data_IF_742283797710
#
_entry.id   IF_742283797710
#
_cell.length_a   1.000
_cell.length_b   1.000
_cell.length_c   1.000
_cell.angle_alpha   90.00
_cell.angle_beta   90.00
_cell.angle_gamma   90.00
#
_symmetry.space_group_name_H-M   'P 1'
#
loop_
_entity.id
_entity.type
_entity.pdbx_description
1 polymer ?
#
# COMPACT_ATOMS: atom_id res chain seq x y z
N UNK A 1 43.01 -56.06 -51.68
CA UNK A 1 42.58 -55.04 -51.23
C UNK A 1 41.55 -54.72 -50.67
N UNK A 2 41.49 -54.13 -49.68
CA UNK A 2 40.17 -53.92 -48.51
C UNK A 2 39.37 -52.65 -48.71
N UNK A 3 38.13 -52.79 -49.10
CA UNK A 3 36.81 -52.12 -49.75
C UNK A 3 36.45 -52.01 -48.40
N UNK A 4 36.38 -51.02 -47.35
CA UNK A 4 35.78 -50.48 -45.84
C UNK A 4 34.33 -50.52 -46.44
N UNK A 5 32.98 -51.66 -45.91
CA UNK A 5 31.80 -51.32 -46.32
C UNK A 5 31.38 -50.15 -44.71
N UNK A 6 31.23 -48.68 -45.14
CA UNK A 6 30.79 -47.80 -44.51
C UNK A 6 29.08 -48.32 -44.23
N UNK A 7 28.80 -48.63 -43.32
CA UNK A 7 27.51 -48.76 -42.89
C UNK A 7 27.22 -47.79 -42.05
N UNK A 8 25.88 -46.70 -42.78
CA UNK A 8 25.53 -45.59 -42.05
C UNK A 8 24.20 -46.22 -41.60
N UNK A 9 24.22 -45.85 -40.01
CA UNK A 9 22.86 -46.01 -39.07
C UNK A 9 22.65 -44.79 -39.19
N UNK A 10 21.06 -44.84 -39.68
CA UNK A 10 20.03 -44.15 -39.38
C UNK A 10 19.21 -44.36 -38.20
N UNK A 11 19.97 -43.54 -37.22
CA UNK A 11 19.26 -43.16 -35.36
C UNK A 11 17.55 -42.29 -36.18
N UNK A 12 16.95 -42.63 -36.47
CA UNK A 12 15.35 -42.31 -36.08
C UNK A 12 14.99 -41.50 -34.75
N UNK A 13 15.88 -40.40 -34.18
CA UNK A 13 15.18 -40.09 -32.31
C UNK A 13 13.97 -39.14 -33.01
N UNK A 14 12.88 -39.93 -32.68
CA UNK A 14 11.68 -39.49 -32.28
C UNK A 14 11.75 -38.35 -30.88
N UNK A 15 12.49 -37.05 -30.96
CA UNK A 15 11.83 -36.41 -30.23
C UNK A 15 10.16 -36.31 -29.45
N UNK A 16 9.79 -36.84 -29.02
CA UNK A 16 8.18 -36.10 -28.30
C UNK A 16 8.56 -35.16 -27.41
N UNK A 17 8.64 -34.29 -28.16
CA UNK A 17 8.28 -32.68 -27.20
C UNK A 17 6.73 -32.75 -26.61
N UNK A 18 6.68 -33.56 -25.59
CA UNK A 18 5.99 -32.70 -24.47
C UNK A 18 5.33 -31.07 -24.33
N UNK A 19 4.55 -30.91 -25.56
CA UNK A 19 4.04 -29.41 -25.37
C UNK A 19 3.21 -29.78 -24.24
N UNK A 20 4.20 -29.45 -23.11
CA UNK A 20 2.61 -28.78 -21.89
C UNK A 20 2.10 -27.02 -22.11
N UNK A 21 1.38 -27.74 -22.81
CA UNK A 21 0.08 -25.95 -23.03
C UNK A 21 -0.86 -26.15 -21.69
N UNK A 22 -0.15 -26.03 -20.50
CA UNK A 22 -0.43 -25.16 -19.11
C UNK A 22 -1.38 -23.96 -19.66
N UNK A 23 -3.11 -24.42 -19.97
CA UNK A 23 -3.59 -23.34 -19.70
C UNK A 23 -3.70 -23.06 -18.40
N UNK A 24 -2.90 -22.08 -18.21
CA UNK A 24 -3.12 -21.11 -16.70
C UNK A 24 -4.38 -20.84 -16.70
N UNK A 25 -5.43 -21.69 -16.15
CA UNK A 25 -6.88 -20.37 -15.50
C UNK A 25 -5.77 -19.66 -14.32
N UNK A 26 -5.79 -18.35 -14.23
CA UNK A 26 -5.17 -17.94 -12.93
C UNK A 26 -5.74 -18.61 -11.63
N UNK A 27 -5.09 -18.43 -10.90
CA UNK A 27 -5.49 -19.20 -9.33
C UNK A 27 -6.42 -18.31 -8.75
N UNK A 28 -7.16 -18.63 -7.98
CA UNK A 28 -9.08 -18.11 -7.82
C UNK A 28 -8.61 -17.49 -6.12
N UNK A 29 -6.81 -17.55 -5.62
CA UNK A 29 -6.06 -17.19 -4.10
C UNK A 29 -4.79 -16.66 -4.85
N UNK A 30 -4.30 -16.00 -3.65
CA UNK A 30 -3.13 -15.71 -3.90
C UNK A 30 -2.42 -16.17 -2.74
N UNK A 31 -1.24 -16.84 -3.13
CA UNK A 31 0.37 -17.42 -2.56
C UNK A 31 0.58 -16.22 -1.15
N UNK A 32 0.57 -16.24 0.15
CA UNK A 32 0.78 -15.49 0.93
C UNK A 32 1.54 -16.33 1.67
N UNK A 33 2.84 -16.06 2.13
CA UNK A 33 3.68 -16.82 3.61
C UNK A 33 3.83 -18.14 3.18
N UNK A 34 3.62 -18.86 1.94
CA UNK A 34 3.50 -20.78 1.55
C UNK A 34 1.75 -21.05 1.94
N UNK A 35 0.83 -20.13 2.20
CA UNK A 35 -0.59 -20.35 2.18
C UNK A 35 -1.51 -20.02 1.00
N UNK A 36 -2.13 -20.42 0.57
CA UNK A 36 -3.52 -19.63 -0.60
C UNK A 36 -4.53 -19.06 -0.01
N UNK A 37 -4.75 -17.94 -0.04
CA UNK A 37 -5.34 -16.81 0.61
C UNK A 37 -6.45 -16.27 -0.64
N UNK A 38 -7.92 -16.46 -0.21
CA UNK A 38 -8.97 -15.90 -1.14
C UNK A 38 -8.90 -14.48 0.06
N UNK A 39 -9.10 -13.57 -0.77
CA UNK A 39 -8.58 -12.35 0.17
C UNK A 39 -10.17 -11.46 0.24
N UNK A 40 -10.93 -12.09 1.60
CA UNK A 40 -12.20 -10.81 1.81
C UNK A 40 -11.72 -10.16 2.53
N UNK A 41 -11.45 -9.09 1.85
CA UNK A 41 -11.26 -7.69 2.08
C UNK A 41 -12.22 -6.68 2.42
N UNK A 42 -11.77 -5.46 2.58
CA UNK A 42 -12.37 -4.02 2.66
C UNK A 42 -11.47 -2.78 2.05
N UNK A 43 -11.90 -1.87 1.97
CA UNK A 43 -11.69 -0.51 1.57
C UNK A 43 -11.45 0.34 2.78
N UNK A 44 -10.23 0.40 3.89
CA UNK A 44 -10.48 1.82 4.75
C UNK A 44 -9.67 2.75 3.86
N UNK A 45 -10.07 3.46 3.33
CA UNK A 45 -9.24 4.06 2.27
C UNK A 45 -8.55 5.22 2.98
N UNK A 46 -9.02 5.77 4.04
CA UNK A 46 -8.86 6.70 5.04
C UNK A 46 -9.29 6.93 5.81
N UNK A 47 -9.01 7.21 7.25
CA UNK A 47 -9.30 8.04 8.80
C UNK A 47 -9.28 9.40 7.77
N UNK A 48 -8.10 9.48 7.87
CA UNK A 48 -7.55 10.84 7.78
C UNK A 48 -6.92 11.16 6.37
N UNK A 49 -7.94 11.82 5.40
CA UNK A 49 -7.56 11.76 3.65
C UNK A 49 -5.66 12.03 3.66
N UNK A 50 -5.04 11.39 3.37
CA UNK A 50 -3.42 11.22 2.80
C UNK A 50 -2.98 11.96 4.28
N UNK A 51 -3.24 11.82 5.70
CA UNK A 51 -2.81 12.35 7.51
C UNK A 51 -2.93 11.10 8.17
N UNK A 52 -3.42 9.76 7.66
CA UNK A 52 -3.56 8.59 8.39
C UNK A 52 -2.01 8.32 8.93
N UNK A 53 -0.76 8.77 8.33
CA UNK A 53 0.34 8.09 8.98
C UNK A 53 0.99 10.03 8.87
N UNK A 54 2.13 10.04 9.76
CA UNK A 54 3.22 11.65 9.86
C UNK A 54 2.57 12.56 9.88
N UNK A 55 3.21 14.05 9.62
CA UNK A 55 2.59 15.17 10.17
C UNK A 55 2.05 16.01 9.45
N UNK A 56 0.93 16.25 9.23
CA UNK A 56 0.84 17.65 7.98
C UNK A 56 1.33 19.36 8.57
N UNK A 57 2.09 19.48 7.34
CA UNK A 57 2.55 20.74 7.99
C UNK A 57 1.72 22.11 8.73
N UNK A 58 0.44 22.15 8.08
CA UNK A 58 -0.48 23.45 8.71
C UNK A 58 -1.40 22.16 9.64
N UNK A 59 -1.70 21.22 9.59
CA UNK A 59 -2.61 20.80 10.35
C UNK A 59 -2.38 20.10 12.18
N UNK A 60 -0.83 19.45 11.58
CA UNK A 60 -0.32 18.49 12.58
C UNK A 60 -0.56 17.25 12.42
N UNK A 61 -0.20 16.54 13.67
CA UNK A 61 -0.37 15.13 13.41
C UNK A 61 -1.89 14.69 13.25
N UNK A 62 -2.48 13.44 12.46
CA UNK A 62 -3.93 13.34 12.95
C UNK A 62 -3.65 11.78 12.86
N UNK A 63 -2.63 11.45 12.80
CA UNK A 63 -3.09 9.72 13.16
C UNK A 63 -4.20 9.17 14.34
N UNK A 64 -4.99 8.84 14.55
CA UNK A 64 -6.19 8.29 15.31
C UNK A 64 -5.39 6.50 15.25
N UNK A 65 -5.36 6.34 16.47
CA UNK A 65 -4.69 5.02 17.23
C UNK A 65 -6.37 4.15 17.44
N UNK A 66 -7.33 5.21 17.73
CA UNK A 66 -8.47 4.32 18.40
C UNK A 66 -9.47 3.61 17.63
N UNK A 67 -9.29 5.06 16.25
CA UNK A 67 -9.91 4.44 14.78
C UNK A 67 -9.43 2.95 14.40
N UNK A 68 -7.91 2.97 14.51
CA UNK A 68 -7.43 1.44 13.91
C UNK A 68 -7.59 0.27 14.28
N UNK A 69 -7.63 0.49 15.91
CA UNK A 69 -7.82 -0.41 17.21
C UNK A 69 -9.44 -0.75 16.67
N UNK A 70 -10.30 -0.12 16.50
CA UNK A 70 -11.99 -0.40 16.57
C UNK A 70 -11.60 -1.08 15.28
N UNK A 71 -11.01 -0.34 14.21
CA UNK A 71 -11.42 -1.18 12.74
C UNK A 71 -11.14 -2.75 13.16
N UNK A 72 -10.01 -2.51 13.41
CA UNK A 72 -8.94 -4.18 13.23
C UNK A 72 -9.64 -4.93 14.24
N UNK A 73 -10.44 -4.75 15.03
CA UNK A 73 -11.04 -5.78 15.88
C UNK A 73 -12.38 -5.82 15.22
N UNK A 74 -13.19 -4.86 14.74
CA UNK A 74 -14.20 -5.16 13.90
C UNK A 74 -14.22 -5.91 13.00
N UNK A 75 -12.85 -5.99 11.79
CA UNK A 75 -12.71 -7.08 11.11
C UNK A 75 -11.95 -8.20 11.54
N UNK A 76 -11.38 -8.79 12.38
CA UNK A 76 -11.26 -9.68 12.68
C UNK A 76 -12.55 -10.56 13.53
N UNK A 77 -13.71 -9.72 13.82
CA UNK A 77 -15.25 -9.92 14.30
C UNK A 77 -15.89 -10.88 13.38
N UNK A 78 -15.88 -9.99 11.96
CA UNK A 78 -16.61 -10.32 10.65
C UNK A 78 -15.97 -10.88 9.69
N UNK A 79 -14.71 -11.43 10.09
CA UNK A 79 -14.27 -12.70 9.02
C UNK A 79 -13.22 -11.70 8.08
N UNK A 80 -12.84 -10.24 7.60
CA UNK A 80 -12.11 -10.09 7.49
C UNK A 80 -10.63 -10.21 7.38
N UNK A 81 -10.00 -10.24 6.25
CA UNK A 81 -8.48 -10.67 6.10
C UNK A 81 -7.72 -10.09 5.55
N UNK A 82 -7.74 -8.89 4.89
CA UNK A 82 -7.01 -7.88 4.56
C UNK A 82 -8.13 -6.58 5.05
N UNK A 83 -7.24 -5.51 4.90
CA UNK A 83 -7.72 -3.76 4.57
C UNK A 83 -6.21 -3.15 3.97
N UNK A 84 -7.27 -2.57 2.33
CA UNK A 84 -6.94 -1.69 1.69
C UNK A 84 -6.95 -0.61 2.69
N UNK A 85 -5.89 0.40 2.32
CA UNK A 85 -5.54 1.29 3.28
C UNK A 85 -4.65 2.40 2.08
N UNK A 86 -5.15 3.66 1.98
CA UNK A 86 -3.97 4.78 1.16
C UNK A 86 -3.09 5.56 2.56
N UNK A 87 -1.89 5.44 1.80
CA UNK A 87 -0.68 6.37 2.78
C UNK A 87 -1.09 8.02 2.26
N UNK A 88 -0.19 7.87 1.15
CA UNK A 88 0.15 9.45 0.79
C UNK A 88 -0.64 10.06 -0.14
N UNK A 89 -1.51 9.31 -0.89
CA UNK A 89 -3.03 9.38 -1.55
C UNK A 89 -2.42 10.94 -2.73
N UNK A 90 -2.32 12.34 -2.15
CA UNK A 90 -2.09 13.27 -3.19
C UNK A 90 -0.72 14.03 -2.56
N UNK A 91 -0.05 13.36 -1.69
CA UNK A 91 0.96 14.37 -1.31
C UNK A 91 1.14 15.24 -0.37
N UNK A 92 -0.09 15.34 0.65
CA UNK A 92 -0.41 16.51 0.99
C UNK A 92 0.56 16.80 2.58
N UNK A 93 0.55 15.50 2.70
CA UNK A 93 1.21 15.35 4.44
C UNK A 93 2.50 14.49 4.17
N UNK A 94 2.77 13.53 3.19
CA UNK A 94 3.90 12.30 2.79
C UNK A 94 3.73 12.26 1.49
N UNK A 95 4.99 12.13 0.59
CA UNK A 95 6.12 12.14 1.61
C UNK A 95 6.75 13.91 1.85
N UNK A 96 7.83 14.35 2.42
CA UNK A 96 8.79 15.79 2.59
C UNK A 96 8.80 15.96 0.96
N UNK A 97 8.87 17.53 0.48
CA UNK A 97 8.98 17.58 -0.85
C UNK A 97 9.98 19.04 -0.25
N UNK A 98 11.36 19.04 -1.35
CA UNK A 98 11.82 20.80 -1.26
C UNK A 98 11.43 21.64 -2.57
N UNK A 99 11.78 22.61 -2.62
CA UNK A 99 11.27 23.86 -3.40
C UNK A 99 11.10 23.53 -4.85
N UNK A 100 12.00 22.59 -5.48
CA UNK A 100 12.16 21.87 -6.65
C UNK A 100 11.07 20.28 -6.97
N UNK A 101 10.27 19.98 -5.71
CA UNK A 101 9.07 18.69 -5.92
C UNK A 101 10.00 17.62 -5.87
N UNK A 102 11.61 17.63 -5.39
CA UNK A 102 12.20 16.15 -4.96
C UNK A 102 11.49 15.99 -3.96
N UNK A 103 11.86 14.81 -3.69
CA UNK A 103 11.24 13.75 -2.30
C UNK A 103 12.69 14.09 -1.41
N UNK A 104 12.59 14.42 -0.21
CA UNK A 104 14.09 14.79 0.48
C UNK A 104 13.56 13.96 1.76
N UNK A 105 12.56 13.32 2.15
CA UNK A 105 12.31 12.31 3.56
C UNK A 105 11.02 11.91 3.67
N UNK A 106 10.52 11.63 4.91
CA UNK A 106 9.57 11.18 5.62
C UNK A 106 9.98 12.12 6.90
N UNK A 107 8.37 12.60 7.39
CA UNK A 107 8.64 13.33 8.66
C UNK A 107 9.16 12.17 9.90
N UNK A 108 9.36 12.83 10.52
CA UNK A 108 9.50 11.64 12.11
C UNK A 108 8.68 10.82 12.57
N UNK A 109 7.31 11.42 12.77
CA UNK A 109 6.16 10.30 13.28
C UNK A 109 5.54 9.27 11.90
N UNK A 110 6.14 9.72 10.75
CA UNK A 110 5.07 8.93 9.68
C UNK A 110 5.28 6.81 9.83
N UNK A 111 6.77 6.79 9.87
CA UNK A 111 7.02 5.29 10.17
C UNK A 111 6.56 4.69 11.05
N UNK A 112 6.54 5.10 12.27
CA UNK A 112 6.15 4.90 13.70
C UNK A 112 4.59 4.60 13.94
N UNK A 113 3.96 5.69 12.92
CA UNK A 113 2.44 5.57 12.85
C UNK A 113 1.64 4.06 11.98
N UNK A 114 2.83 3.94 11.01
CA UNK A 114 2.59 2.91 10.00
C UNK A 114 3.20 1.78 10.89
N UNK A 115 3.57 1.35 11.49
CA UNK A 115 4.38 0.36 12.42
C UNK A 115 3.07 0.24 13.43
N UNK A 116 2.91 1.26 14.26
CA UNK A 116 1.46 1.10 14.98
C UNK A 116 0.34 0.79 14.26
N UNK A 117 -0.30 0.91 13.37
CA UNK A 117 -1.22 0.17 12.20
C UNK A 117 -0.48 -0.70 12.03
N UNK A 118 0.25 -1.40 11.41
CA UNK A 118 0.61 -2.85 11.34
C UNK A 118 0.54 -3.80 12.45
N UNK A 119 1.31 -2.92 13.96
CA UNK A 119 1.21 -4.23 15.13
C UNK A 119 -0.31 -4.22 15.46
N UNK A 120 -1.10 -3.27 15.65
CA UNK A 120 -2.92 -3.34 15.57
C UNK A 120 -3.48 -4.59 14.95
N UNK A 121 -2.93 -4.29 13.08
CA UNK A 121 -3.47 -5.45 12.17
C UNK A 121 -3.16 -7.03 12.50
N UNK A 122 -1.68 -6.71 13.25
CA UNK A 122 -1.37 -8.26 13.09
C UNK A 122 -1.45 -8.65 14.50
N UNK A 123 -1.84 -7.61 15.70
CA UNK A 123 -3.31 -8.79 17.17
C UNK A 123 -4.15 -9.00 16.39
N UNK A 124 -4.62 -8.70 15.56
CA UNK A 124 -5.97 -9.00 14.70
C UNK A 124 -6.14 -9.83 13.85
N UNK A 125 -5.10 -10.42 13.37
CA UNK A 125 -4.56 -11.54 12.45
C UNK A 125 -5.85 -10.73 11.24
N UNK A 126 -5.25 -9.53 10.98
CA UNK A 126 -5.61 -8.72 9.38
C UNK A 126 -4.41 -8.29 8.94
N UNK A 127 -4.23 -8.91 7.57
CA UNK A 127 -3.26 -8.38 6.40
C UNK A 127 -3.60 -6.82 6.03
N UNK A 128 -2.70 -6.21 6.01
CA UNK A 128 -2.96 -4.91 5.44
C UNK A 128 -1.66 -4.79 4.03
N UNK A 129 -2.60 -3.88 2.89
CA UNK A 129 -2.15 -3.21 1.50
C UNK A 129 -2.36 -2.22 1.91
N UNK A 130 -1.20 -1.30 2.23
CA UNK A 130 -0.42 -0.23 1.94
C UNK A 130 -0.66 0.48 0.56
N UNK A 131 -1.59 1.24 0.08
CA UNK A 131 -1.73 2.22 -1.56
C UNK A 131 -0.77 3.20 -1.20
N UNK A 132 0.36 3.53 -1.77
CA UNK A 132 1.22 4.61 -1.93
C UNK A 132 0.18 5.87 -2.07
N UNK A 133 0.33 5.72 -3.63
CA UNK A 133 -0.18 6.85 -4.12
C UNK A 133 -1.38 7.07 -4.75
N UNK A 134 -2.46 7.65 -4.69
CA UNK A 134 -4.25 7.73 -5.86
C UNK A 134 -3.45 8.98 -7.02
N UNK A 135 -4.48 8.63 -7.88
CA UNK A 135 -4.88 9.66 -9.11
C UNK A 135 -4.89 11.17 -8.33
N UNK A 136 -5.08 11.51 -7.35
CA UNK A 136 -5.26 12.63 -7.01
C UNK A 136 -4.10 13.22 -6.67
N UNK A 137 -2.88 12.43 -6.74
CA UNK A 137 -2.01 13.29 -7.00
C UNK A 137 -1.53 14.24 -8.17
N UNK A 138 -2.39 14.25 -9.10
CA UNK A 138 -2.25 14.70 -10.13
C UNK A 138 -3.60 15.76 -10.46
N UNK A 139 -4.26 16.06 -9.15
CA UNK A 139 -5.28 17.03 -8.99
C UNK A 139 -4.26 18.06 -8.35
N UNK A 140 -5.87 19.17 -8.37
CA UNK A 140 -5.09 20.47 -7.59
C UNK A 140 -6.02 20.59 -6.45
N UNK A 141 -5.17 20.29 -5.46
CA UNK A 141 -6.23 20.55 -3.87
C UNK A 141 -5.29 21.59 -3.20
N UNK A 142 -4.42 22.25 -3.71
CA UNK A 142 -3.90 23.28 -3.09
C UNK A 142 -4.40 24.40 -2.13
N UNK A 143 -5.34 24.79 -2.81
CA UNK A 143 -6.24 25.50 -1.99
C UNK A 143 -7.04 25.33 -0.52
N UNK A 144 -7.01 23.72 -0.79
CA UNK A 144 -8.01 23.53 0.13
C UNK A 144 -7.13 22.29 1.51
N UNK A 145 -5.86 22.13 1.13
CA UNK A 145 -5.22 21.13 1.85
C UNK A 145 -3.92 21.36 1.85
N UNK A 146 -3.76 22.66 1.33
CA UNK A 146 -1.84 22.98 1.52
C UNK A 146 -0.85 22.63 -0.09
N UNK A 147 -0.09 23.35 0.18
CA UNK A 147 1.04 23.59 -0.91
C UNK A 147 1.41 22.46 -1.67
N UNK A 148 0.88 21.63 -0.64
CA UNK A 148 1.78 19.92 -1.56
C UNK A 148 0.53 19.18 -1.47
N UNK A 149 -0.53 19.28 -1.44
CA UNK A 149 -1.65 18.72 -2.06
C UNK A 149 -2.59 18.42 -3.52
N UNK A 150 -1.35 17.50 -3.94
CA UNK A 150 -1.66 17.49 -5.32
C UNK A 150 -0.57 18.05 -6.47
N UNK A 151 -0.88 18.20 -7.41
CA UNK A 151 0.10 19.03 -9.15
C UNK A 151 1.45 18.31 -8.56
N UNK A 152 1.53 16.86 -8.46
CA UNK A 152 2.76 15.64 -8.28
C UNK A 152 3.09 15.11 -9.93
N UNK A 153 2.38 15.85 -11.02
CA UNK A 153 2.44 15.05 -12.24
C UNK A 153 4.32 15.25 -12.73
N UNK A 154 5.01 15.90 -12.10
CA UNK A 154 6.45 15.64 -12.70
C UNK A 154 7.19 14.55 -11.67
N UNK A 155 6.67 14.13 -10.78
CA UNK A 155 7.08 13.09 -10.03
C UNK A 155 6.65 11.54 -10.65
N UNK A 156 6.13 11.92 -11.65
CA UNK A 156 6.05 10.59 -12.55
C UNK A 156 6.85 11.37 -13.91
N UNK A 157 6.84 12.15 -14.61
CA UNK A 157 7.20 13.12 -15.48
C UNK A 157 9.09 12.62 -15.60
N UNK A 158 9.64 13.12 -14.34
CA UNK A 158 10.55 13.30 -14.47
C UNK A 158 11.78 12.11 -13.68
N UNK A 159 12.15 11.47 -14.41
CA UNK A 159 12.95 10.15 -13.81
C UNK A 159 14.16 10.00 -12.59
N UNK A 160 14.48 12.05 -12.38
CA UNK A 160 15.33 11.84 -11.09
C UNK A 160 14.28 12.22 -10.18
N UNK A 161 13.29 12.41 -9.97
CA UNK A 161 12.11 13.16 -9.23
C UNK A 161 11.35 11.71 -8.77
N UNK A 162 11.78 10.63 -9.39
CA UNK A 162 11.50 9.08 -9.09
C UNK A 162 11.73 8.87 -8.60
N UNK A 163 13.19 9.05 -8.64
CA UNK A 163 14.45 8.63 -7.79
C UNK A 163 14.68 9.03 -6.35
N UNK A 164 14.39 10.92 -6.38
CA UNK A 164 14.36 11.06 -5.14
C UNK A 164 13.15 10.61 -4.07
N UNK A 165 11.89 10.37 -4.27
CA UNK A 165 11.24 9.03 -3.89
C UNK A 165 11.83 7.90 -3.75
N UNK A 166 12.00 7.14 -4.33
CA UNK A 166 12.19 5.68 -4.04
C UNK A 166 13.73 5.77 -3.32
N UNK A 167 14.57 6.70 -3.39
CA UNK A 167 15.29 6.61 -2.25
C UNK A 167 15.54 7.52 -0.56
N UNK A 168 14.60 8.15 -0.88
CA UNK A 168 14.41 9.23 0.91
C UNK A 168 12.75 8.64 1.13
N UNK A 169 11.99 8.33 0.44
CA UNK A 169 10.86 7.50 0.92
C UNK A 169 10.80 6.15 0.87
N UNK A 170 10.49 5.63 -0.30
CA UNK A 170 10.05 4.29 -0.76
C UNK A 170 10.88 3.16 0.51
N UNK A 171 12.28 3.05 0.16
CA UNK A 171 13.37 2.64 0.55
C UNK A 171 13.10 2.32 1.92
N UNK A 172 13.07 3.34 2.78
CA UNK A 172 13.07 3.82 4.42
C UNK A 172 11.93 2.49 4.48
N UNK A 173 10.45 2.92 4.16
CA UNK A 173 9.25 2.35 4.65
C UNK A 173 9.64 0.26 4.34
N UNK A 174 9.92 0.45 2.90
CA UNK A 174 10.20 -1.13 1.95
C UNK A 174 10.73 -2.05 3.40
N UNK A 175 12.40 -1.28 3.46
CA UNK A 175 13.52 -2.17 4.79
C UNK A 175 13.13 -2.17 5.76
N UNK A 176 11.95 -1.06 6.07
CA UNK A 176 11.39 -0.67 7.81
C UNK A 176 10.45 -1.90 8.08
N UNK A 177 9.68 -2.58 7.19
CA UNK A 177 8.36 -3.45 6.92
C UNK A 177 8.47 -4.82 6.22
N UNK A 178 9.99 -4.84 5.60
CA UNK A 178 9.99 -6.29 5.27
C UNK A 178 9.97 -7.58 5.63
N UNK A 179 10.11 -7.67 7.15
CA UNK A 179 9.66 -9.07 7.59
C UNK A 179 7.86 -8.09 8.78
N UNK A 180 7.71 -7.76 8.45
CA UNK A 180 6.09 -7.59 9.19
C UNK A 180 5.14 -8.58 8.12
N UNK A 181 5.06 -10.00 9.44
CA UNK A 181 3.90 -10.66 9.21
C UNK A 181 2.71 -10.42 8.06
N UNK A 182 2.06 -9.30 8.71
CA UNK A 182 0.97 -9.07 8.15
C UNK A 182 0.63 -7.65 6.63
N UNK A 183 2.40 -7.38 6.23
CA UNK A 183 1.79 -6.52 5.37
C UNK A 183 2.00 -7.45 4.15
N UNK A 184 0.35 -7.15 3.25
CA UNK A 184 0.39 -8.29 2.20
C UNK A 184 1.07 -8.11 1.03
N UNK A 185 0.93 -6.39 0.57
CA UNK A 185 1.39 -6.20 -0.55
C UNK A 185 1.34 -4.55 -0.55
N UNK A 186 2.48 -4.26 -1.34
CA UNK A 186 2.68 -2.59 -1.16
C UNK A 186 1.54 -2.61 -2.94
N UNK A 187 0.87 -1.92 -2.75
CA UNK A 187 -0.49 -0.84 -4.28
C UNK A 187 0.54 0.47 -4.62
N UNK A 188 0.87 0.11 -5.55
CA UNK A 188 2.10 1.46 -6.20
C UNK A 188 0.58 2.68 -6.16
N UNK A 189 0.02 2.49 -6.62
CA UNK A 189 -1.07 3.83 -7.02
C UNK A 189 -2.47 3.25 -7.13
N UNK A 190 -3.37 3.97 -6.92
CA UNK A 190 -4.71 3.80 -6.63
C UNK A 190 -5.41 4.48 -8.32
N UNK A 191 -5.90 3.99 -9.27
CA UNK A 191 -6.08 4.18 -10.39
C UNK A 191 -5.64 5.15 -11.63
N UNK A 192 -4.08 4.69 -12.04
CA UNK A 192 -3.57 5.84 -12.40
C UNK A 192 -3.63 6.45 -13.86
N UNK A 193 -5.04 5.40 -14.24
CA UNK A 193 -5.63 5.58 -15.35
C UNK A 193 -6.09 7.03 -15.62
N UNK A 194 -6.75 7.37 -14.45
CA UNK A 194 -7.25 8.55 -14.45
C UNK A 194 -6.19 10.04 -14.59
N UNK A 195 -4.54 9.69 -14.23
CA UNK A 195 -4.20 10.65 -14.35
C UNK A 195 -3.73 10.49 -16.03
N UNK A 196 -3.60 9.63 -16.96
CA UNK A 196 -2.88 9.04 -18.11
C UNK A 196 -3.47 9.83 -19.35
N UNK A 197 -3.24 10.62 -20.36
CA UNK A 197 -3.40 11.43 -21.31
C UNK A 197 -4.64 10.32 -22.14
N UNK A 198 -5.67 10.72 -22.84
CA UNK A 198 -6.47 9.80 -23.08
C UNK A 198 -7.68 9.90 -22.20
N UNK A 199 -7.93 8.12 -21.36
CA UNK A 199 -8.57 8.41 -20.26
C UNK A 199 -8.88 9.52 -18.87
N UNK A 200 -7.76 9.90 -19.08
CA UNK A 200 -7.36 10.87 -17.74
C UNK A 200 -8.53 11.87 -17.46
N UNK A 201 -8.55 12.39 -16.11
CA UNK A 201 -9.18 13.27 -16.11
C UNK A 201 -9.49 14.25 -14.93
N UNK A 202 -7.56 14.09 -14.84
CA UNK A 202 -6.87 14.87 -13.42
C UNK A 202 -6.74 16.02 -14.09
N UNK A 203 -5.96 16.80 -13.31
CA UNK A 203 -5.24 18.66 -13.75
C UNK A 203 -4.54 18.44 -14.63
N UNK A 204 -3.32 17.40 -14.13
CA UNK A 204 -2.27 16.97 -15.24
C UNK A 204 -2.32 15.95 -15.24
N UNK A 205 -2.12 15.76 -16.69
CA UNK A 205 -1.87 14.28 -17.31
C UNK A 205 -0.33 13.86 -17.24
N UNK A 206 -0.08 13.13 -17.79
CA UNK A 206 1.12 11.95 -18.13
C UNK A 206 0.74 11.25 -19.02
N UNK A 207 2.14 10.47 -20.22
CA UNK A 207 1.42 9.84 -20.74
C UNK A 207 1.40 8.22 -20.27
N UNK A 208 0.95 7.50 -20.70
CA UNK A 208 0.92 6.17 -20.39
C UNK A 208 2.35 5.39 -20.13
N UNK A 209 3.45 5.73 -21.41
CA UNK A 209 4.48 5.25 -21.02
C UNK A 209 5.46 5.76 -19.35
N UNK A 210 5.35 7.05 -19.40
CA UNK A 210 5.46 7.87 -17.99
C UNK A 210 5.26 7.36 -16.74
N UNK A 211 3.40 7.13 -16.83
CA UNK A 211 3.04 6.28 -15.85
C UNK A 211 3.24 4.75 -16.01
N UNK A 212 3.91 4.12 -16.67
CA UNK A 212 4.13 2.68 -16.71
C UNK A 212 5.93 2.74 -15.98
N UNK A 213 6.28 3.75 -16.48
CA UNK A 213 7.39 3.39 -16.17
C UNK A 213 8.05 3.85 -14.58
N UNK A 214 6.87 5.07 -14.08
CA UNK A 214 7.00 5.60 -12.75
C UNK A 214 6.89 3.89 -11.75
N UNK A 215 5.79 3.26 -12.71
CA UNK A 215 5.25 2.04 -11.08
C UNK A 215 6.33 1.09 -11.89
N UNK A 216 7.45 0.91 -12.40
CA UNK A 216 8.25 0.07 -12.92
C UNK A 216 9.47 -0.04 -12.40
N UNK A 217 9.96 1.31 -11.69
CA UNK A 217 10.35 1.94 -11.03
C UNK A 217 10.20 1.99 -9.22
N UNK A 218 9.17 1.68 -8.73
CA UNK A 218 8.87 1.57 -7.57
C UNK A 218 8.89 0.22 -7.05
N UNK A 219 8.01 -0.80 -8.07
CA UNK A 219 8.39 -2.12 -8.11
C UNK A 219 9.89 -2.47 -8.04
N UNK A 220 10.45 -2.09 -9.01
CA UNK A 220 11.60 -2.90 -9.20
C UNK A 220 12.39 -2.49 -7.66
N UNK A 221 12.04 -1.01 -7.02
CA UNK A 221 12.68 -1.12 -6.02
C UNK A 221 12.22 -1.78 -4.94
N UNK A 222 10.66 -2.28 -5.04
CA UNK A 222 10.40 -2.95 -3.67
C UNK A 222 10.80 -4.14 -3.93
N UNK A 223 11.23 -4.68 -4.65
CA UNK A 223 11.79 -5.91 -5.31
C UNK A 223 13.03 -6.42 -4.76
N UNK A 224 13.59 -5.06 -5.52
CA UNK A 224 15.07 -5.47 -5.01
C UNK A 224 15.49 -5.29 -3.41
N UNK A 225 14.78 -4.64 -2.61
CA UNK A 225 14.62 -4.43 -0.97
C UNK A 225 14.17 -5.41 -0.47
N UNK A 226 13.07 -6.30 -0.70
CA UNK A 226 12.38 -6.80 0.06
C UNK A 226 11.10 -8.19 -0.96
N UNK A 227 10.94 -9.10 0.04
CA UNK A 227 10.00 -10.03 -0.79
C UNK A 227 8.62 -10.16 -0.79
N UNK A 228 8.12 -8.63 -0.29
CA UNK A 228 6.90 -8.16 -0.37
C UNK A 228 6.19 -8.25 -1.85
N UNK A 229 5.44 -8.42 -2.05
CA UNK A 229 4.20 -8.21 -3.40
C UNK A 229 3.70 -6.90 -3.84
N UNK A 230 3.80 -6.78 -4.99
CA UNK A 230 3.44 -5.50 -5.72
C UNK A 230 2.38 -5.67 -6.40
N UNK A 231 1.43 -4.44 -6.17
CA UNK A 231 0.53 -4.27 -7.22
C UNK A 231 0.20 -2.94 -7.68
N UNK A 232 -0.80 -2.84 -8.79
CA UNK A 232 -1.57 -1.23 -8.93
C UNK A 232 -3.16 -1.68 -9.21
N UNK A 233 -3.96 -1.24 -8.18
CA UNK A 233 -5.66 -0.69 -8.45
C UNK A 233 -5.57 -0.20 -9.28
N UNK A 234 -6.12 -0.93 -10.90
CA UNK A 234 -6.38 -0.15 -12.12
C UNK A 234 -8.42 0.05 -12.00
N UNK A 235 -8.61 1.37 -12.54
CA UNK A 235 -10.13 1.90 -12.51
C UNK A 235 -11.09 0.94 -13.17
N UNK A 236 -9.99 0.24 -14.43
CA UNK A 236 -11.13 -0.70 -14.81
C UNK A 236 -10.69 -1.83 -15.73
N UNK A 237 -11.11 -3.01 -15.73
CA UNK A 237 -10.68 -4.29 -16.34
C UNK A 237 -10.60 -3.86 -17.95
N UNK A 238 -10.67 -3.33 -18.09
CA UNK A 238 -10.26 -2.62 -19.82
C UNK A 238 -8.97 -1.82 -19.83
N UNK A 239 -8.14 -1.66 -18.63
CA UNK A 239 -6.90 -1.59 -18.74
C UNK A 239 -6.13 -2.55 -18.63
N UNK A 240 -6.55 -3.06 -18.10
CA UNK A 240 -6.23 -4.19 -17.35
C UNK A 240 -6.12 -5.83 -18.31
N UNK A 241 -6.51 -5.66 -19.61
CA UNK A 241 -6.34 -7.14 -20.01
C UNK A 241 -5.82 -6.59 -21.65
N UNK A 242 -5.36 -8.04 -22.39
CA UNK A 242 -5.15 -8.14 -23.34
C UNK A 242 -5.92 -8.62 -24.33
N UNK A 243 -7.06 -8.73 -23.82
CA UNK A 243 -8.56 -9.21 -25.17
C UNK A 243 -9.04 -8.25 -25.48
N UNK A 244 -8.41 -7.74 -26.62
CA UNK A 244 -8.96 -6.18 -27.42
C UNK A 244 -10.61 -6.95 -28.25
N UNK A 245 -11.31 -5.80 -27.48
CA UNK A 245 -12.74 -6.40 -27.14
C UNK A 245 -13.65 -7.26 -26.52
N UNK A 246 -13.70 -7.18 -25.60
CA UNK A 246 -14.66 -5.67 -25.02
C UNK A 246 -13.00 -4.77 -24.43
N UNK A 247 -11.69 -5.14 -23.73
CA UNK A 247 -10.78 -4.43 -23.59
C UNK A 247 -10.36 -3.28 -24.75
N UNK A 248 -8.72 -2.52 -24.12
CA UNK A 248 -8.71 -1.35 -24.65
C UNK A 248 -7.27 -1.60 -24.88
N UNK A 249 -6.56 -1.92 -23.83
CA UNK A 249 -5.15 -2.32 -23.79
C UNK A 249 -4.75 -2.52 -22.08
N UNK A 250 -3.13 -3.29 -21.92
CA UNK A 250 -3.38 -4.02 -20.73
C UNK A 250 -2.03 -2.69 -20.15
N UNK A 251 -2.43 -1.93 -19.48
CA UNK A 251 -1.09 -1.00 -18.77
C UNK A 251 -0.27 -1.55 -17.80
N UNK A 252 -0.61 -2.75 -16.99
CA UNK A 252 0.17 -3.17 -16.29
C UNK A 252 0.37 -4.61 -16.20
N UNK A 253 0.52 -5.26 -17.50
CA UNK A 253 1.44 -6.17 -17.51
C UNK A 253 2.63 -6.09 -17.67
N UNK A 254 3.73 -7.55 -17.50
CA UNK A 254 5.18 -7.25 -17.50
C UNK A 254 5.50 -7.36 -19.13
N UNK A 255 5.24 -7.36 -20.37
CA UNK A 255 4.84 -6.66 -21.92
C UNK A 255 4.78 -4.78 -21.83
N UNK A 256 4.31 -4.54 -20.75
CA UNK A 256 4.17 -3.33 -20.98
C UNK A 256 5.17 -2.36 -19.80
N UNK A 257 5.27 -3.36 -18.77
CA UNK A 257 6.67 -2.52 -17.76
C UNK A 257 7.89 -2.69 -18.86
N UNK A 258 8.28 -3.39 -19.30
CA UNK A 258 9.63 -4.00 -20.59
C UNK A 258 9.52 -2.96 -21.23
N UNK A 259 8.41 -2.68 -22.02
CA UNK A 259 8.40 -1.62 -23.13
C UNK A 259 8.99 -0.22 -22.27
N UNK A 260 8.59 -0.23 -21.21
CA UNK A 260 8.36 1.76 -20.17
C UNK A 260 9.78 1.47 -19.99
N UNK A 261 9.93 0.25 -19.43
CA UNK A 261 11.27 0.35 -18.04
C UNK A 261 11.41 -1.09 -17.51
N UNK A 262 12.44 -1.74 -19.07
CA UNK A 262 13.02 -2.86 -19.09
C UNK A 262 13.98 -3.35 -17.47
N UNK A 263 13.77 -3.78 -16.86
CA UNK A 263 14.37 -4.30 -15.28
C UNK A 263 13.51 -5.41 -14.94
N UNK A 264 14.05 -6.80 -14.83
CA UNK A 264 13.32 -7.74 -14.35
C UNK A 264 12.83 -8.04 -12.88
N UNK A 265 13.13 -6.35 -12.41
CA UNK A 265 12.20 -6.66 -10.73
C UNK A 265 11.02 -5.54 -11.04
N UNK A 266 10.91 -4.71 -12.29
CA UNK A 266 9.75 -4.11 -12.75
C UNK A 266 8.37 -5.13 -13.31
N UNK A 267 7.95 -5.37 -12.42
CA UNK A 267 6.78 -6.55 -12.47
C UNK A 267 5.09 -6.22 -11.40
N UNK A 268 4.16 -6.31 -11.93
CA UNK A 268 3.45 -7.22 -10.61
C UNK A 268 3.35 -8.03 -9.81
N UNK A 269 3.04 -8.99 -9.30
CA UNK A 269 2.57 -9.94 -8.37
C UNK A 269 1.33 -10.89 -8.83
N UNK A 270 0.45 -9.95 -8.47
CA UNK A 270 -1.04 -9.72 -9.26
C UNK A 270 -1.68 -9.01 -9.52
N UNK A 271 -2.53 -8.51 -10.55
CA UNK A 271 -3.34 -7.46 -10.64
C UNK A 271 -4.54 -7.18 -9.81
N UNK A 272 -4.90 -5.47 -9.96
CA UNK A 272 -5.85 -5.66 -9.07
C UNK A 272 -6.49 -4.80 -10.15
N UNK A 273 -8.28 -4.92 -10.20
CA UNK A 273 -8.76 -4.34 -11.20
C UNK A 273 -10.55 -3.88 -9.84
N UNK A 274 -10.91 -2.62 -10.76
CA UNK A 274 -11.75 -2.41 -9.62
C UNK A 274 -13.32 -2.21 -10.61
N UNK A 275 -14.32 -2.47 -10.10
CA UNK A 275 -15.45 -2.15 -11.11
C UNK A 275 -16.66 -1.29 -9.97
N UNK A 276 -17.70 -0.77 -11.05
CA UNK A 276 -18.57 -0.01 -10.58
C UNK A 276 -19.58 -0.12 -11.66
N UNK A 277 -20.86 0.34 -11.42
CA UNK A 277 -22.00 -0.41 -12.10
C UNK A 277 -21.84 0.28 -13.80
N UNK A 278 -21.56 1.37 -13.45
CA UNK A 278 -21.43 2.02 -15.41
C UNK A 278 -20.79 0.98 -15.92
N UNK A 279 -19.81 0.08 -15.05
CA UNK A 279 -18.94 -0.79 -16.31
C UNK A 279 -19.79 -2.11 -16.91
N UNK A 280 -21.14 -2.00 -16.33
CA UNK A 280 -21.70 -3.50 -16.47
C UNK A 280 -22.52 -3.31 -18.01
N UNK A 281 -22.37 -3.61 -18.86
CA UNK A 281 -22.94 -4.16 -19.93
C UNK A 281 -22.97 -5.64 -20.05
N UNK A 282 -24.54 -6.24 -20.39
CA UNK A 282 -24.02 -8.01 -20.63
C UNK A 282 -23.16 -8.50 -21.97
N UNK A 283 -23.18 -7.88 -22.85
CA UNK A 283 -22.27 -8.13 -24.33
C UNK A 283 -21.47 -7.54 -24.02
N UNK A 284 -20.53 -6.07 -23.67
CA UNK A 284 -19.83 -5.80 -24.02
C UNK A 284 -18.64 -5.42 -22.86
N UNK A 285 -19.29 -5.01 -21.60
CA UNK A 285 -19.27 -4.70 -20.10
C UNK A 285 -17.95 -5.65 -19.53
N UNK A 286 -16.80 -4.76 -18.46
CA UNK A 286 -16.34 -4.50 -18.48
C UNK A 286 -16.37 -5.38 -17.10
N UNK A 287 -16.96 -6.20 -16.93
CA UNK A 287 -18.15 -6.76 -14.80
C UNK A 287 -17.14 -7.92 -15.03
N UNK A 288 -16.26 -8.21 -13.69
CA UNK A 288 -15.86 -8.93 -13.33
C UNK A 288 -17.09 -10.16 -12.67
N UNK A 289 -17.90 -9.66 -12.45
CA UNK A 289 -18.88 -10.35 -11.62
C UNK A 289 -20.10 -11.34 -12.53
N UNK A 290 -19.82 -11.17 -13.98
CA UNK A 290 -20.67 -11.67 -14.94
C UNK A 290 -20.22 -12.76 -15.17
N UNK A 291 -21.21 -13.60 -15.09
CA UNK A 291 -20.89 -15.16 -15.28
C UNK A 291 -20.14 -15.73 -16.54
N UNK A 292 -18.94 -16.70 -16.50
CA UNK A 292 -18.03 -16.62 -17.84
C UNK A 292 -16.88 -15.60 -18.06
N UNK A 293 -17.12 -14.45 -17.47
CA UNK A 293 -16.07 -13.16 -17.35
C UNK A 293 -14.84 -13.48 -16.43
N UNK A 294 -13.83 -14.88 -15.97
CA UNK A 294 -13.39 -15.49 -15.65
C UNK A 294 -11.50 -14.47 -16.05
N UNK A 295 -10.68 -14.85 -15.15
CA UNK A 295 -9.84 -14.19 -15.44
C UNK A 295 -8.90 -14.70 -16.60
N UNK A 296 -9.53 -16.26 -17.06
CA UNK A 296 -8.99 -16.73 -18.28
C UNK A 296 -9.76 -15.90 -19.28
N UNK A 297 -10.95 -15.95 -19.40
CA UNK A 297 -11.78 -14.85 -20.70
C UNK A 297 -10.99 -13.82 -21.11
N UNK A 298 -9.93 -12.83 -19.71
CA UNK A 298 -9.59 -12.06 -19.81
C UNK A 298 -8.12 -11.75 -20.52
N UNK A 299 -7.40 -13.32 -20.37
CA UNK A 299 -6.43 -12.99 -20.61
C UNK A 299 -5.78 -12.89 -19.59
N UNK A 300 -5.84 -12.85 -18.38
CA UNK A 300 -4.56 -12.35 -17.09
C UNK A 300 -4.06 -13.78 -16.86
N UNK A 301 -2.54 -13.44 -16.86
CA UNK A 301 -1.62 -14.41 -16.62
C UNK A 301 -1.14 -14.49 -14.76
N UNK A 302 -1.98 -13.43 -14.38
CA UNK A 302 -1.61 -13.58 -13.13
C UNK A 302 -2.86 -13.62 -12.01
N UNK A 303 -2.75 -14.04 -10.51
CA UNK A 303 -3.69 -14.09 -9.56
C UNK A 303 -4.41 -12.63 -10.04
N UNK A 304 -5.83 -12.52 -9.98
CA UNK A 304 -6.35 -11.09 -10.11
C UNK A 304 -7.10 -10.99 -9.11
N UNK A 305 -7.24 -9.58 -8.10
CA UNK A 305 -8.03 -9.32 -6.88
C UNK A 305 -8.75 -7.86 -7.26
N UNK A 306 -10.48 -8.47 -7.34
CA UNK A 306 -11.26 -7.20 -7.32
C UNK A 306 -11.32 -6.12 -5.99
N UNK A 307 -10.00 -5.08 -6.29
CA UNK A 307 -9.77 -4.23 -5.09
C UNK A 307 -10.31 -3.54 -4.78
N UNK A 308 -11.29 -2.75 -5.78
CA UNK A 308 -12.63 -2.03 -5.54
C UNK A 308 -14.14 -2.35 -5.83
N UNK A 309 -15.06 -2.64 -5.09
CA UNK A 309 -16.35 -3.05 -5.52
C UNK A 309 -17.46 -1.70 -5.15
N UNK A 310 -18.49 -1.95 -5.05
CA UNK A 310 -19.85 -1.71 -4.53
C UNK A 310 -20.14 -1.95 -3.43
N UNK A 311 -19.80 -1.62 -1.90
CA UNK A 311 -20.33 -2.00 -0.47
C UNK A 311 -21.82 -1.58 -0.39
N UNK A 312 -22.53 -1.32 -1.31
CA UNK A 312 -24.08 -1.68 -1.06
C UNK A 312 -24.67 -2.11 -2.42
N UNK A 313 -25.75 -2.60 -2.39
CA UNK A 313 -26.86 -2.99 -3.41
C UNK A 313 -26.51 -2.14 -4.68
N UNK A 314 -26.08 -2.60 -6.12
CA UNK A 314 -26.62 -1.66 -6.99
C UNK A 314 -26.94 -2.86 -7.98
N UNK A 315 -26.51 -3.17 -9.24
CA UNK A 315 -26.72 -4.09 -10.32
C UNK A 315 -26.63 -5.24 -9.55
N UNK A 316 -25.55 -5.77 -8.86
CA UNK A 316 -25.70 -6.61 -8.03
C UNK A 316 -26.00 -6.54 -6.13
N UNK A 317 -26.40 -7.24 -5.58
CA UNK A 317 -26.56 -7.40 -4.34
C UNK A 317 -24.78 -7.54 -3.92
N UNK A 318 -24.05 -7.42 -2.74
CA UNK A 318 -22.62 -7.42 -2.49
C UNK A 318 -22.49 -8.92 -2.15
N UNK A 319 -23.45 -9.61 -1.76
CA UNK A 319 -23.76 -10.77 -1.51
C UNK A 319 -23.45 -11.84 -3.11
N UNK A 320 -24.01 -11.30 -4.17
CA UNK A 320 -23.90 -11.65 -4.90
C UNK A 320 -22.32 -11.71 -5.94
N UNK A 321 -21.77 -10.00 -5.53
CA UNK A 321 -20.72 -10.08 -5.94
C UNK A 321 -19.86 -11.01 -5.63
N UNK A 322 -19.67 -10.74 -3.96
CA UNK A 322 -18.82 -12.28 -3.36
C UNK A 322 -18.91 -13.42 -4.00
N UNK A 323 -19.64 -14.10 -4.42
CA UNK A 323 -19.93 -15.20 -4.30
C UNK A 323 -19.41 -15.83 -5.92
N UNK A 324 -19.79 -14.51 -7.11
CA UNK A 324 -19.83 -14.18 -8.31
C UNK A 324 -17.97 -14.34 -8.21
N UNK A 325 -17.83 -13.38 -7.68
CA UNK A 325 -16.04 -13.32 -7.58
C UNK A 325 -15.34 -14.49 -7.02
N UNK A 326 -15.86 -15.29 -6.18
CA UNK A 326 -14.97 -16.71 -6.07
C UNK A 326 -15.45 -17.69 -6.98
N UNK A 327 -16.57 -17.55 -7.81
CA UNK A 327 -16.68 -18.76 -8.16
C UNK A 327 -16.61 -18.36 -9.85
N UNK A 328 -16.05 -17.20 -10.35
CA UNK A 328 -15.66 -16.83 -11.70
C UNK A 328 -14.15 -16.90 -11.16
N UNK A 329 -13.23 -17.22 -10.31
CA UNK A 329 -12.30 -17.50 -9.80
C UNK A 329 -10.88 -16.47 -10.10
N UNK A 330 -11.82 -15.51 -9.46
CA UNK A 330 -10.80 -14.37 -8.68
C UNK A 330 -10.55 -14.47 -7.58
N UNK A 331 -9.51 -13.81 -6.84
CA UNK A 331 -8.29 -14.23 -5.84
C UNK A 331 -9.11 -13.44 -5.15
N UNK A 332 -10.14 -12.15 -4.60
CA UNK A 332 -10.82 -12.03 -3.65
C UNK A 332 -11.56 -10.86 -4.32
N UNK A 333 -12.39 -9.61 -2.61
CA UNK A 333 -13.43 -8.71 -3.05
C UNK A 333 -12.33 -7.81 -1.97
N UNK A 334 -13.18 -6.57 -2.26
CA UNK A 334 -12.97 -5.39 -1.36
C UNK A 334 -13.60 -4.19 -1.43
N UNK A 335 -14.59 -4.58 -0.74
CA UNK A 335 -15.69 -3.71 -0.87
C UNK A 335 -15.32 -1.96 -0.59
N UNK A 336 -16.03 -1.05 -0.84
CA UNK A 336 -15.59 0.22 -1.31
C UNK A 336 -17.24 0.84 -0.64
N UNK A 337 -16.85 1.46 1.08
CA UNK A 337 -15.84 1.57 1.70
C UNK A 337 -16.78 1.55 3.20
N UNK A 338 -15.31 1.13 4.16
CA UNK A 338 -15.51 1.05 5.34
C UNK A 338 -16.49 2.32 6.05
N UNK A 339 -15.79 3.28 6.08
CA UNK A 339 -16.39 4.74 6.53
C UNK A 339 -17.43 5.53 5.83
N UNK A 340 -17.90 4.91 4.76
CA UNK A 340 -19.05 5.83 3.92
C UNK A 340 -18.65 7.42 3.67
N UNK A 341 -17.38 7.40 3.19
CA UNK A 341 -16.77 8.48 2.42
C UNK A 341 -17.55 8.93 1.31
N UNK A 342 -18.40 8.02 0.64
CA UNK A 342 -19.24 8.36 -0.54
C UNK A 342 -20.30 7.59 0.09
N UNK A 343 -21.66 8.04 -1.36
CA UNK A 343 -22.74 6.68 -1.32
C UNK A 343 -22.39 5.54 -2.03
N UNK A 344 -21.44 5.15 -2.01
CA UNK A 344 -21.03 3.36 -3.15
C UNK A 344 -20.78 2.47 -1.56
N UNK A 345 -20.82 2.68 -0.34
CA UNK A 345 -20.60 1.93 0.23
C UNK A 345 -20.49 2.38 2.48
N UNK A 346 -20.78 1.57 2.64
CA UNK A 346 -20.44 1.25 4.21
C UNK A 346 -20.11 0.66 5.08
N UNK A 347 -19.09 0.50 6.24
CA UNK A 347 -19.23 -0.89 7.03
C UNK A 347 -20.33 -1.36 7.23
N UNK A 348 -21.57 -0.80 7.61
CA UNK A 348 -23.07 -1.20 7.85
C UNK A 348 -23.59 -2.17 6.72
N UNK A 349 -23.61 -1.75 5.51
CA UNK A 349 -23.72 -2.03 4.23
C UNK A 349 -22.57 -3.61 3.90
N UNK A 350 -21.83 -3.76 4.01
CA UNK A 350 -20.86 -4.59 3.53
C UNK A 350 -20.64 -5.96 5.06
N UNK A 351 -20.55 -5.83 6.18
CA UNK A 351 -19.92 -6.52 7.42
C UNK A 351 -20.57 -8.10 7.42
N UNK A 352 -22.07 -8.15 6.99
CA UNK A 352 -22.59 -9.44 7.17
C UNK A 352 -22.18 -10.22 6.26
N UNK A 353 -22.53 -9.69 4.97
CA UNK A 353 -22.10 -10.77 3.81
C UNK A 353 -20.74 -10.88 3.65
N UNK A 354 -19.87 -10.22 4.12
CA UNK A 354 -18.18 -10.44 4.47
C UNK A 354 -17.97 -11.44 5.57
N UNK A 355 -19.00 -11.54 6.60
CA UNK A 355 -19.02 -12.41 7.66
C UNK A 355 -19.41 -13.89 7.53
N UNK A 356 -20.04 -13.93 6.35
CA UNK A 356 -21.11 -14.90 5.93
C UNK A 356 -20.43 -16.24 4.97
N UNK A 357 -19.63 -15.10 4.24
CA UNK A 357 -18.65 -15.81 2.90
C UNK A 357 -17.67 -16.36 4.10
N UNK A 358 -17.25 -15.45 4.76
CA UNK A 358 -15.96 -15.90 5.79
C UNK A 358 -16.77 -17.23 6.44
N UNK A 359 -17.58 -17.62 6.96
CA UNK A 359 -17.99 -18.53 7.88
C UNK A 359 -18.23 -19.75 7.30
N UNK A 360 -18.62 -19.93 5.80
CA UNK A 360 -18.10 -21.31 4.66
C UNK A 360 -16.91 -21.06 4.06
N UNK A 361 -16.02 -20.00 3.88
CA UNK A 361 -14.86 -20.16 3.74
C UNK A 361 -13.65 -19.93 4.73
N UNK A 362 -13.66 -19.91 5.79
CA UNK A 362 -12.61 -20.06 6.60
C UNK A 362 -11.15 -20.69 6.36
N UNK A 363 -11.17 -22.06 5.87
CA UNK A 363 -9.88 -22.48 5.55
C UNK A 363 -8.94 -22.06 4.55
N UNK A 364 -9.90 -20.75 3.49
CA UNK A 364 -8.62 -20.14 2.67
C UNK A 364 -8.73 -18.44 3.13
N UNK A 365 -10.07 -18.16 3.94
CA UNK A 365 -9.78 -16.59 4.80
C UNK A 365 -9.00 -16.61 5.84
N UNK A 366 -8.75 -17.73 6.95
CA UNK A 366 -8.09 -17.12 7.59
C UNK A 366 -6.68 -17.02 7.91
N UNK A 367 -6.39 -15.75 7.98
CA UNK A 367 -5.03 -15.44 8.19
C UNK A 367 -4.51 -15.46 9.75
N UNK A 368 -3.63 -15.64 9.78
CA UNK A 368 -2.55 -15.56 11.67
C UNK A 368 -1.47 -15.01 11.18
N UNK A 369 -0.99 -14.20 12.09
CA UNK A 369 0.59 -13.53 11.84
C UNK A 369 1.30 -14.81 12.86
N UNK A 370 2.09 -15.63 12.01
CA UNK A 370 3.20 -16.66 12.27
C UNK A 370 3.88 -15.73 13.50
N UNK A 371 3.95 -16.67 14.81
CA UNK A 371 4.92 -16.59 15.60
C UNK A 371 6.34 -16.07 15.77
N UNK A 372 6.89 -16.50 14.42
CA UNK A 372 8.25 -16.16 13.97
C UNK A 372 8.65 -15.04 14.39
N UNK A 373 9.50 -14.90 15.80
CA UNK A 373 10.46 -14.18 16.04
C UNK A 373 10.80 -13.01 15.32
N UNK A 374 9.81 -11.70 14.77
CA UNK A 374 9.78 -10.25 15.47
C UNK A 374 9.18 -10.18 16.42
N UNK A 375 10.35 -9.96 17.70
CA UNK A 375 10.69 -9.03 18.22
C UNK A 375 9.90 -7.94 17.93
N UNK A 376 8.71 -7.30 17.48
CA UNK A 376 8.98 -5.76 17.43
C UNK A 376 9.18 -5.81 19.03
N UNK A 377 10.54 -5.24 19.35
CA UNK A 377 10.97 -4.66 20.23
C UNK A 377 9.84 -4.13 20.15
N UNK A 378 9.29 -4.19 21.43
CA UNK A 378 8.23 -3.25 22.20
C UNK A 378 8.65 -1.53 22.22
N UNK A 379 8.41 -1.11 21.06
CA UNK A 379 8.72 0.54 21.27
C UNK A 379 7.55 0.35 22.51
N UNK A 380 8.30 0.36 23.47
CA UNK A 380 7.94 0.52 24.89
C UNK A 380 7.05 2.08 24.77
N UNK A 381 5.69 2.06 23.92
CA UNK A 381 4.48 2.72 24.74
C UNK A 381 4.19 2.16 26.09
N UNK A 382 5.23 2.09 26.80
CA UNK A 382 4.90 2.09 28.44
C UNK A 382 4.33 3.65 28.38
N UNK A 383 3.00 4.14 29.07
CA UNK A 383 3.82 4.99 30.10
C UNK A 383 4.69 4.26 31.36
N UNK A 384 5.49 4.46 30.66
CA UNK A 384 6.70 3.99 32.10
C UNK A 384 7.16 5.53 32.27
N UNK A 385 6.77 5.54 33.41
CA UNK A 385 7.59 6.81 33.96
C UNK A 385 8.88 5.79 33.84
N UNK A 386 9.53 7.03 32.92
CA UNK A 386 10.80 6.70 32.74
C UNK A 386 11.63 6.87 34.49
N UNK A 387 12.74 6.01 34.55
CA UNK A 387 13.24 6.19 35.88
C UNK A 387 14.33 7.25 35.76
N UNK A 388 14.03 8.12 35.72
CA UNK A 388 14.88 9.97 35.78
C UNK A 388 16.14 9.73 36.39
N UNK A 389 16.10 8.57 37.65
CA UNK A 389 17.71 8.54 38.65
C UNK A 389 18.73 8.08 37.91
N UNK A 390 18.73 8.07 36.67
CA UNK A 390 19.82 7.49 35.76
C UNK A 390 20.23 8.42 34.49
N UNK A 391 19.49 9.66 34.73
CA UNK A 391 19.59 10.30 33.60
C UNK A 391 21.11 11.35 34.17
N UNK A 392 21.63 11.67 33.28
CA UNK A 392 22.55 12.27 33.30
C UNK A 392 22.94 13.84 32.49
N UNK A 393 22.22 13.77 31.43
CA UNK A 393 22.12 15.59 30.82
C UNK A 393 21.01 15.00 29.66
N UNK A 394 20.83 16.38 29.38
CA UNK A 394 19.86 16.74 28.34
C UNK A 394 20.31 17.19 27.15
N UNK A 395 20.21 16.80 25.81
CA UNK A 395 20.77 17.38 24.84
C UNK A 395 19.62 18.05 23.94
N UNK A 396 19.59 19.56 23.60
CA UNK A 396 18.78 20.38 23.07
C UNK A 396 18.74 20.37 21.42
N UNK A 397 17.95 20.43 20.95
CA UNK A 397 17.78 20.61 18.94
C UNK A 397 16.97 21.76 18.74
N UNK A 398 17.28 22.38 17.63
CA UNK A 398 16.50 23.12 17.15
C UNK A 398 15.82 22.28 15.93
N UNK A 399 14.30 22.88 15.43
CA UNK A 399 13.58 22.06 14.24
C UNK A 399 14.35 21.64 13.47
N UNK A 400 15.52 22.21 12.67
CA UNK A 400 16.10 21.33 11.88
C UNK A 400 17.07 20.20 12.04
N UNK A 401 17.00 19.82 13.44
CA UNK A 401 17.72 18.68 14.22
C UNK A 401 19.32 18.78 14.27
N UNK A 402 19.64 20.39 14.57
CA UNK A 402 20.90 20.78 14.78
C UNK A 402 20.90 21.19 16.66
N UNK A 403 22.13 20.47 16.18
CA UNK A 403 22.72 20.49 18.24
C UNK A 403 22.95 22.02 18.59
N UNK A 404 22.03 22.38 19.28
CA UNK A 404 22.27 23.84 20.15
C UNK A 404 23.29 23.79 21.33
N UNK A 405 22.59 22.88 22.40
CA UNK A 405 23.41 22.05 23.42
C UNK A 405 23.22 21.20 24.13
N UNK A 406 23.85 21.00 25.35
CA UNK A 406 23.73 19.93 26.39
C UNK A 406 24.47 20.35 27.57
N UNK A 407 23.26 19.96 28.18
CA UNK A 407 22.79 20.09 29.88
C UNK A 407 23.20 18.98 31.00
N UNK A 408 23.76 19.26 32.12
CA UNK A 408 23.54 18.50 32.98
C UNK A 408 21.96 17.83 33.27
N UNK A 409 21.59 17.01 33.23
CA UNK A 409 20.09 16.65 33.83
C UNK A 409 20.13 16.67 35.99
N UNK A 410 19.01 17.73 36.22
CA UNK A 410 19.04 17.76 37.33
C UNK A 410 17.15 17.50 37.51
N UNK A 411 16.56 18.31 37.06
CA UNK A 411 15.23 18.16 37.18
C UNK A 411 14.52 18.35 35.76
N UNK A 412 12.81 18.78 35.75
CA UNK A 412 12.61 18.75 34.38
C UNK A 412 12.11 20.43 34.30
N UNK A 413 12.83 21.00 35.69
CA UNK A 413 12.99 22.73 35.64
C UNK A 413 13.97 22.90 34.70
N UNK A 414 15.31 22.44 34.62
CA UNK A 414 16.30 22.64 33.68
C UNK A 414 16.23 23.02 32.56
N UNK A 415 14.96 22.22 31.91
CA UNK A 415 14.45 22.87 30.58
C UNK A 415 13.76 23.90 30.05
N UNK A 416 13.05 25.12 31.05
CA UNK A 416 13.17 26.10 30.84
C UNK A 416 13.77 27.27 30.92
N UNK A 417 14.94 27.09 30.54
CA UNK A 417 16.18 28.32 30.39
C UNK A 417 16.39 28.44 28.72
N UNK A 418 16.05 27.46 28.07
CA UNK A 418 16.07 27.78 26.55
C UNK A 418 14.51 28.61 26.30
N UNK A 419 14.72 29.46 25.31
CA UNK A 419 13.98 30.42 25.10
C UNK A 419 12.88 30.18 24.18
N UNK A 420 11.70 31.43 23.62
CA UNK A 420 10.74 30.93 23.06
C UNK A 420 10.67 30.17 21.56
N UNK A 421 11.36 29.21 21.17
CA UNK A 421 11.33 28.35 20.25
C UNK A 421 10.86 27.02 20.46
N UNK A 422 10.25 26.63 19.21
CA UNK A 422 10.02 25.32 19.48
C UNK A 422 11.38 24.18 19.28
N UNK A 423 11.98 23.62 20.15
CA UNK A 423 13.09 23.33 20.84
C UNK A 423 12.29 21.30 20.59
N UNK A 424 13.24 20.67 20.44
CA UNK A 424 13.63 18.80 20.30
C UNK A 424 14.51 18.90 21.72
N UNK A 425 13.87 17.94 22.27
CA UNK A 425 15.12 17.79 23.46
C UNK A 425 15.41 15.94 23.53
N UNK A 426 15.95 15.32 23.84
CA UNK A 426 16.87 13.85 24.67
C UNK A 426 17.72 13.90 25.73
N UNK A 427 17.21 13.34 26.62
CA UNK A 427 17.75 12.89 27.75
C UNK A 427 18.33 11.74 27.62
N UNK A 428 19.79 12.07 28.33
CA UNK A 428 20.38 10.63 28.16
C UNK A 428 21.20 9.96 29.75
N UNK A 429 21.64 8.62 29.83
CA UNK A 429 21.95 8.21 30.96
C UNK A 429 23.95 8.51 30.56
N UNK A 430 24.10 7.52 31.92
CA UNK A 430 25.85 8.22 32.37
C UNK A 430 26.34 7.08 30.94
N UNK A 431 25.93 5.94 30.05
CA UNK A 431 26.40 5.75 29.03
C UNK A 431 26.19 5.98 27.75
N UNK A 432 25.13 7.52 27.94
CA UNK A 432 24.86 8.16 26.73
C UNK A 432 23.32 7.86 25.65
N UNK A 433 23.18 6.59 26.37
CA UNK A 433 21.63 6.09 25.80
C UNK A 433 20.67 7.41 25.91
N UNK A 434 19.65 6.83 24.93
CA UNK A 434 18.65 8.31 24.91
C UNK A 434 17.52 7.48 25.80
N UNK A 435 17.32 8.10 26.98
CA UNK A 435 16.34 7.76 27.88
C UNK A 435 14.62 8.22 27.50
N UNK A 436 14.62 9.09 27.06
CA UNK A 436 13.74 10.29 26.51
C UNK A 436 13.73 11.34 25.27
N UNK A 437 13.10 11.58 24.54
CA UNK A 437 13.00 12.41 23.60
C UNK A 437 11.80 13.29 23.85
N UNK A 438 11.28 14.30 23.53
CA UNK A 438 10.63 15.19 23.44
C UNK A 438 10.36 16.47 22.90
N UNK A 439 9.14 17.23 22.71
CA UNK A 439 9.37 18.55 21.82
C UNK A 439 8.35 19.89 22.81
N UNK A 440 9.14 20.82 23.40
CA UNK A 440 8.55 22.23 23.66
C UNK A 440 7.72 22.90 22.98
N UNK A 441 6.19 22.94 23.19
CA UNK A 441 5.39 24.20 23.24
C UNK A 441 5.18 24.99 24.01
N UNK A 442 6.12 26.41 24.22
CA UNK A 442 5.53 27.53 25.01
C UNK A 442 4.24 27.98 24.80
N UNK A 443 3.34 27.65 25.29
CA UNK A 443 2.10 28.12 25.69
C UNK A 443 2.05 28.88 27.15
N UNK A 444 1.92 30.20 26.32
CA UNK A 444 1.82 31.25 27.65
C UNK A 444 0.45 31.32 28.27
N UNK A 445 0.11 29.95 29.37
CA UNK A 445 -0.69 30.40 30.43
C UNK A 445 -1.32 28.90 30.94
N UNK A 446 -0.12 29.18 32.47
CA UNK A 446 -0.99 28.77 33.32
C UNK A 446 -0.28 28.46 34.82
N UNK A 447 0.13 29.51 35.64
CA UNK A 447 0.33 29.33 36.87
C UNK A 447 -0.57 28.65 37.71
N UNK A 448 -0.68 27.65 38.16
CA UNK A 448 -1.28 26.65 39.43
C UNK A 448 -0.16 26.01 39.61
N UNK A 449 0.04 25.83 40.80
CA UNK A 449 1.22 24.51 41.01
C UNK A 449 1.24 22.93 41.36
#
# INVERSE_FOLDING_TARGET
>A
MKLVKLTILFVAGLFLFAQNTYSLTPANTITYNGKEYFINGINVPWNSFGSDAGTHYQWGALYDRSFFTTLFERCKQYGVNCVRLWIHCDGRTSPEFDDDGSVIGLDSNFLSNLEDIFAIGAQNNVMIMPCLWSFDMTKDFTASAGKYAGLHADLIKDSLKTVSYINNALIPMVKRFANTCNLFAWEIINEPEWSISGPGTTVQLVSAKEMIRFCGMIAEAIHANSSKMVTVGSACLKWNSTRIGPAEVHYWNDSSFAAAYNKPGAKLDFYQIHYYDWMYNPDWGYDPFQETKTPSYWKLDKPTLIGENPGVAGKYTLKQMIENAYTNGYAGIMPWSYDSVDQYGSWNGCKNDLKEFHDKHASIIDFTCGSSGVNYNKSIHNKQDYDLNEATSVTVFDISGKKLFTLPFKDRNTLLSAGKNILIYQIRDRHNNILKTGNFFADKRSTVW
#
